data_IF_249903436157
#
_entry.id   IF_249903436157
#
_cell.length_a   1.000
_cell.length_b   1.000
_cell.length_c   1.000
_cell.angle_alpha   90.00
_cell.angle_beta   90.00
_cell.angle_gamma   90.00
#
_symmetry.space_group_name_H-M   'P 1'
#
loop_
_entity.id
_entity.type
_entity.pdbx_description
1 polymer ?
#
# COMPACT_ATOMS: atom_id res chain seq x y z
N UNK A 1 24.21 54.33 -9.10
CA UNK A 1 24.10 54.10 -8.00
C UNK A 1 25.09 53.47 -7.02
N UNK A 2 25.90 53.11 -6.13
CA UNK A 2 27.14 52.29 -5.64
C UNK A 2 26.01 50.87 -4.70
N UNK A 3 26.48 49.91 -5.48
CA UNK A 3 25.88 48.94 -4.59
C UNK A 3 26.55 48.81 -2.87
N UNK A 4 25.32 49.06 -2.27
CA UNK A 4 25.52 49.14 -0.98
C UNK A 4 25.94 47.52 -0.42
N UNK A 5 26.92 46.91 -0.21
CA UNK A 5 27.02 46.27 0.31
C UNK A 5 26.70 45.82 1.73
N UNK A 6 25.71 44.96 2.12
CA UNK A 6 24.49 44.55 3.53
C UNK A 6 25.82 44.33 4.80
N UNK A 7 25.53 44.84 5.95
CA UNK A 7 26.21 44.68 6.81
C UNK A 7 26.10 42.92 7.13
N UNK A 8 27.21 42.75 7.91
CA UNK A 8 26.95 40.99 8.55
C UNK A 8 25.62 40.99 9.63
N UNK A 9 25.67 41.63 9.87
CA UNK A 9 24.14 41.77 10.82
C UNK A 9 22.81 42.03 9.99
N UNK A 10 22.71 42.51 8.88
CA UNK A 10 21.29 42.18 7.53
C UNK A 10 21.86 41.08 6.90
N UNK A 11 22.58 40.61 6.97
CA UNK A 11 23.22 39.70 6.38
C UNK A 11 22.73 38.46 7.24
N UNK A 12 22.72 38.50 8.41
CA UNK A 12 22.27 37.64 9.51
C UNK A 12 20.69 37.38 9.97
N UNK A 13 20.01 38.81 9.69
CA UNK A 13 18.93 39.11 10.50
C UNK A 13 18.06 38.25 8.98
N UNK A 14 19.04 38.70 7.32
CA UNK A 14 18.48 37.91 6.57
C UNK A 14 18.49 36.63 6.10
N UNK A 15 19.07 36.03 6.97
CA UNK A 15 19.47 34.82 6.94
C UNK A 15 18.51 34.19 7.66
N UNK A 16 18.26 34.41 8.72
CA UNK A 16 16.85 33.80 9.94
C UNK A 16 16.15 34.05 9.62
N UNK A 17 15.30 35.43 8.74
CA UNK A 17 14.07 35.52 7.96
C UNK A 17 13.71 34.29 6.98
N UNK A 18 14.68 34.74 6.64
CA UNK A 18 15.07 33.31 5.03
C UNK A 18 14.41 32.09 5.74
N UNK A 19 15.44 31.30 6.49
CA UNK A 19 15.20 30.05 7.30
C UNK A 19 13.87 29.96 7.75
N UNK A 20 13.12 30.89 8.43
CA UNK A 20 11.44 31.08 8.87
C UNK A 20 10.59 30.97 7.98
N UNK A 21 10.68 31.61 6.77
CA UNK A 21 10.50 31.47 5.46
C UNK A 21 10.32 30.22 5.01
N UNK A 22 11.56 29.32 4.69
CA UNK A 22 11.58 28.14 4.22
C UNK A 22 10.96 26.83 5.02
N UNK A 23 10.64 27.38 6.56
CA UNK A 23 10.38 26.06 7.22
C UNK A 23 9.00 26.16 6.94
N UNK A 24 8.58 27.52 6.66
CA UNK A 24 6.77 27.91 6.83
C UNK A 24 6.25 26.74 5.12
N UNK A 25 7.31 27.33 4.00
CA UNK A 25 7.30 27.34 2.62
C UNK A 25 6.97 24.97 2.88
N UNK A 26 8.30 24.91 3.65
CA UNK A 26 8.04 22.97 3.55
C UNK A 26 6.91 22.66 4.17
N UNK A 27 6.65 23.29 5.46
CA UNK A 27 5.15 22.75 6.38
C UNK A 27 3.96 23.10 5.34
N UNK A 28 4.09 24.03 4.65
CA UNK A 28 2.81 24.03 3.37
C UNK A 28 2.63 23.29 1.94
N UNK A 29 4.07 23.45 1.66
CA UNK A 29 4.12 21.76 0.96
C UNK A 29 3.65 20.34 1.60
N UNK A 30 4.57 20.27 2.83
CA UNK A 30 4.14 18.89 3.34
C UNK A 30 2.54 18.87 3.16
N UNK A 31 1.99 19.68 3.66
CA UNK A 31 0.60 19.56 4.05
C UNK A 31 -0.64 19.57 2.68
N UNK A 32 0.13 20.30 1.66
CA UNK A 32 -0.45 20.35 0.43
C UNK A 32 -0.39 19.07 -0.12
N UNK A 33 1.04 18.15 -0.32
CA UNK A 33 1.32 16.91 -0.41
C UNK A 33 -0.01 15.59 0.31
N UNK A 34 -0.14 15.57 1.26
CA UNK A 34 -0.45 14.71 2.26
C UNK A 34 -2.20 15.29 1.74
N UNK A 35 -2.28 16.52 1.10
CA UNK A 35 -3.72 16.89 0.63
C UNK A 35 -4.20 15.77 -0.61
N UNK A 36 -3.38 15.78 -1.36
CA UNK A 36 -3.71 15.44 -2.34
C UNK A 36 -3.74 14.11 -2.42
N UNK A 37 -2.88 13.41 -1.22
CA UNK A 37 -2.48 12.21 -1.10
C UNK A 37 -4.28 11.54 -0.63
N UNK A 38 -5.00 12.24 0.11
CA UNK A 38 -6.59 12.19 0.86
C UNK A 38 -7.54 12.29 -0.36
N UNK A 39 -6.99 13.31 -1.57
CA UNK A 39 -8.03 13.64 -2.63
C UNK A 39 -7.82 12.38 -3.54
N UNK A 40 -6.64 11.78 -3.44
CA UNK A 40 -6.54 10.42 -4.89
C UNK A 40 -7.19 9.49 -3.78
N UNK A 41 -6.87 9.29 -2.62
CA UNK A 41 -7.73 7.89 -1.86
C UNK A 41 -9.29 7.90 -2.25
N UNK A 42 -9.88 9.44 -1.90
CA UNK A 42 -11.59 9.72 -2.36
C UNK A 42 -12.03 9.04 -3.97
N UNK A 43 -11.03 9.27 -4.55
CA UNK A 43 -11.04 8.80 -5.80
C UNK A 43 -10.70 7.40 -6.24
N UNK A 44 -9.87 6.81 -5.53
CA UNK A 44 -8.95 5.72 -5.75
C UNK A 44 -9.74 4.32 -4.80
N UNK A 45 -10.95 5.37 -4.52
CA UNK A 45 -11.62 3.73 -3.58
C UNK A 45 -12.59 2.87 -4.83
N UNK A 46 -12.31 3.55 -5.70
CA UNK A 46 -13.01 2.84 -6.79
C UNK A 46 -12.19 2.28 -8.18
N UNK A 47 -10.94 2.13 -7.36
CA UNK A 47 -10.00 1.65 -8.98
C UNK A 47 -10.07 0.36 -8.21
N UNK A 48 -9.78 -0.65 -9.57
CA UNK A 48 -9.32 -1.81 -10.07
C UNK A 48 -8.08 -1.99 -9.47
N UNK A 49 -7.99 -2.80 -8.67
CA UNK A 49 -6.53 -3.40 -7.99
C UNK A 49 -6.15 -4.00 -8.89
N UNK A 50 -4.62 -3.94 -9.20
CA UNK A 50 -3.61 -4.55 -10.29
C UNK A 50 -3.77 -6.38 -9.19
N UNK A 51 -3.21 -6.96 -10.19
CA UNK A 51 -3.11 -8.40 -9.83
C UNK A 51 -1.81 -7.81 -8.80
N UNK A 52 -1.92 -8.76 -7.66
CA UNK A 52 -1.33 -8.64 -6.58
C UNK A 52 0.24 -9.64 -6.60
N UNK A 53 1.15 -8.45 -7.13
CA UNK A 53 2.52 -9.01 -6.86
C UNK A 53 3.58 -8.90 -5.71
N UNK A 54 4.13 -10.49 -5.39
CA UNK A 54 4.94 -10.49 -4.17
C UNK A 54 6.49 -9.80 -5.09
N UNK A 55 7.12 -9.16 -4.63
CA UNK A 55 8.03 -8.67 -4.41
C UNK A 55 9.41 -9.74 -4.32
N UNK A 56 10.56 -10.22 -5.39
CA UNK A 56 11.34 -11.32 -5.27
C UNK A 56 11.72 -11.02 -3.89
N UNK A 57 12.34 -10.21 -2.98
CA UNK A 57 12.63 -9.61 -1.81
C UNK A 57 12.21 -10.69 -0.69
N UNK A 58 10.88 -10.49 -0.88
CA UNK A 58 10.06 -11.12 0.17
C UNK A 58 10.27 -12.49 -0.14
N UNK A 59 9.89 -13.60 -0.74
CA UNK A 59 9.93 -15.20 -0.77
C UNK A 59 11.32 -15.64 -1.34
N UNK A 60 12.38 -14.49 -1.70
CA UNK A 60 13.58 -15.04 -1.22
C UNK A 60 14.26 -14.62 -0.14
N UNK A 61 13.59 -13.73 0.75
CA UNK A 61 14.38 -13.62 2.43
C UNK A 61 14.18 -15.52 3.02
N UNK A 62 14.54 -15.08 4.06
CA UNK A 62 14.97 -16.25 4.76
C UNK A 62 13.75 -16.23 5.69
N UNK A 63 12.52 -15.20 6.11
CA UNK A 63 11.74 -15.13 7.21
C UNK A 63 10.53 -16.42 6.43
N UNK A 64 10.36 -16.96 5.55
CA UNK A 64 9.43 -17.61 5.24
C UNK A 64 9.63 -19.03 5.72
N UNK A 65 9.23 -19.54 6.61
CA UNK A 65 10.03 -20.58 7.86
C UNK A 65 8.90 -22.14 7.71
N UNK A 66 8.08 -22.35 6.89
CA UNK A 66 7.55 -23.59 6.43
C UNK A 66 8.64 -24.60 5.70
N UNK A 67 9.40 -24.41 5.71
CA UNK A 67 10.16 -25.53 5.06
C UNK A 67 9.72 -26.81 5.36
N UNK A 68 9.46 -27.32 6.44
CA UNK A 68 9.25 -28.77 6.96
C UNK A 68 7.31 -29.19 6.89
N UNK A 69 6.65 -28.59 6.23
CA UNK A 69 5.35 -28.50 5.87
C UNK A 69 5.01 -29.23 4.58
N UNK A 70 4.52 -30.48 5.20
CA UNK A 70 4.28 -31.88 3.95
C UNK A 70 4.15 -31.58 2.54
N UNK A 71 3.61 -30.48 2.31
CA UNK A 71 3.38 -29.69 0.76
C UNK A 71 4.65 -29.25 0.25
N UNK A 72 5.88 -29.19 1.05
CA UNK A 72 7.00 -28.56 0.40
C UNK A 72 7.57 -30.10 0.47
N UNK A 73 7.21 -31.15 0.73
CA UNK A 73 7.98 -32.31 0.21
C UNK A 73 7.95 -32.87 -1.08
N UNK A 74 6.23 -32.77 -1.64
CA UNK A 74 5.88 -33.08 -2.97
C UNK A 74 6.80 -33.05 -4.07
N UNK A 75 6.91 -33.93 -4.91
CA UNK A 75 7.85 -33.44 -6.11
C UNK A 75 7.26 -32.19 -6.73
N UNK A 76 7.84 -31.78 -7.55
CA UNK A 76 8.13 -30.93 -8.42
C UNK A 76 6.45 -30.47 -8.99
N UNK A 77 6.46 -31.66 -9.98
CA UNK A 77 5.59 -31.70 -10.62
C UNK A 77 4.07 -31.84 -10.00
N UNK A 78 3.49 -32.38 -9.17
CA UNK A 78 3.02 -32.08 -8.39
C UNK A 78 2.31 -30.85 -7.69
N UNK A 79 3.25 -30.03 -7.06
CA UNK A 79 3.16 -28.98 -6.75
C UNK A 79 3.00 -28.17 -7.83
N UNK A 80 3.32 -28.37 -9.25
CA UNK A 80 2.72 -27.53 -10.18
C UNK A 80 1.70 -27.60 -10.26
N UNK A 81 1.26 -29.05 -10.30
CA UNK A 81 -0.67 -29.26 -10.84
C UNK A 81 -1.65 -28.39 -9.68
N UNK A 82 -1.16 -28.59 -8.12
CA UNK A 82 -1.50 -27.94 -7.47
C UNK A 82 -1.53 -25.89 -7.71
N UNK A 83 -0.44 -25.65 -7.67
CA UNK A 83 -0.82 -23.96 -8.37
C UNK A 83 -1.38 -23.59 -9.69
N UNK A 84 -1.49 -24.89 -10.67
CA UNK A 84 -2.10 -24.65 -11.74
C UNK A 84 -3.85 -24.74 -11.37
N UNK A 85 -4.24 -25.91 -10.63
CA UNK A 85 -5.22 -25.81 -10.21
C UNK A 85 -6.01 -25.08 -9.26
N UNK A 86 -5.46 -23.97 -8.48
CA UNK A 86 -5.55 -23.01 -7.69
C UNK A 86 -6.32 -21.73 -8.91
N UNK A 87 -7.51 -21.58 -8.65
CA UNK A 87 -8.09 -20.52 -10.09
C UNK A 87 -7.64 -19.08 -9.72
N UNK A 88 -7.56 -18.62 -8.85
CA UNK A 88 -7.24 -17.39 -8.37
C UNK A 88 -5.80 -17.59 -8.38
N UNK A 89 -4.93 -16.18 -9.50
CA UNK A 89 -3.47 -15.54 -9.12
C UNK A 89 -3.10 -15.23 -7.84
N UNK A 90 -4.65 -14.59 -6.96
CA UNK A 90 -4.26 -14.44 -5.69
C UNK A 90 -3.91 -15.64 -4.68
N UNK A 91 -5.04 -16.78 -4.87
CA UNK A 91 -4.76 -17.97 -3.94
C UNK A 91 -2.93 -18.58 -4.77
N UNK A 92 -2.54 -18.63 -5.85
CA UNK A 92 -1.56 -18.79 -6.01
C UNK A 92 -0.38 -17.95 -5.54
N UNK A 93 -0.73 -16.98 -5.64
CA UNK A 93 0.34 -16.48 -4.62
C UNK A 93 0.78 -16.72 -3.21
N UNK A 94 -0.42 -16.83 -2.45
CA UNK A 94 -0.93 -16.88 -1.13
C UNK A 94 -0.48 -17.99 -0.98
N UNK A 95 -0.18 -19.10 -2.05
CA UNK A 95 0.62 -20.81 -1.56
C UNK A 95 1.90 -20.09 -1.59
N UNK A 96 2.03 -19.54 -3.11
CA UNK A 96 3.57 -18.70 -2.99
C UNK A 96 4.82 -18.52 -1.68
N UNK A 97 3.68 -18.00 -1.29
CA UNK A 97 4.24 -17.12 0.66
C UNK A 97 4.12 -18.22 1.67
N UNK A 98 3.72 -19.39 1.40
CA UNK A 98 3.88 -20.14 2.46
C UNK A 98 5.21 -20.74 2.45
N UNK A 99 6.48 -20.73 1.67
CA UNK A 99 7.14 -21.62 2.12
C UNK A 99 8.21 -21.16 0.64
N UNK A 100 9.58 -21.16 0.91
CA UNK A 100 11.06 -21.04 -0.35
C UNK A 100 10.77 -21.90 -1.09
N UNK A 101 10.10 -23.40 -1.40
CA UNK A 101 9.84 -24.41 -2.55
C UNK A 101 8.58 -23.85 -3.13
N UNK A 102 7.85 -23.29 -2.09
CA UNK A 102 6.39 -22.95 -3.02
C UNK A 102 6.42 -21.86 -3.87
N UNK A 103 7.56 -21.18 -3.19
CA UNK A 103 7.82 -19.88 -4.00
C UNK A 103 8.35 -19.90 -5.39
N UNK A 104 9.45 -21.13 -5.21
CA UNK A 104 10.28 -20.98 -6.21
C UNK A 104 9.70 -22.00 -7.44
N UNK A 105 8.36 -22.49 -7.10
CA UNK A 105 7.50 -23.30 -7.99
C UNK A 105 6.76 -22.14 -8.78
N UNK A 106 6.32 -21.74 -8.27
CA UNK A 106 5.34 -20.45 -8.28
C UNK A 106 6.12 -19.04 -9.59
N UNK A 107 7.84 -19.18 -9.41
CA UNK A 107 8.25 -18.29 -9.77
C UNK A 107 8.68 -19.22 -11.19
N UNK A 108 9.06 -20.37 -11.56
CA UNK A 108 9.09 -21.15 -12.30
C UNK A 108 7.99 -21.13 -13.33
N UNK A 109 7.02 -21.33 -13.00
CA UNK A 109 5.55 -21.49 -13.71
C UNK A 109 5.15 -20.04 -14.12
N UNK A 110 5.46 -18.59 -13.79
CA UNK A 110 5.39 -17.85 -14.43
C UNK A 110 6.46 -17.62 -15.49
N UNK A 111 7.64 -18.01 -15.43
CA UNK A 111 8.56 -18.41 -16.35
C UNK A 111 7.97 -19.74 -17.92
N UNK A 112 7.14 -20.66 -17.43
CA UNK A 112 7.09 -21.70 -18.31
C UNK A 112 5.17 -20.54 -18.41
N UNK A 113 5.49 -20.00 -19.40
CA UNK A 113 4.23 -19.02 -20.14
C UNK A 113 3.75 -19.95 -21.14
N UNK A 114 3.38 -20.89 -21.06
CA UNK A 114 2.44 -22.13 -21.32
C UNK A 114 0.71 -21.05 -21.09
N UNK A 115 0.98 -20.50 -22.47
CA UNK A 115 -0.75 -19.76 -22.31
C UNK A 115 -1.93 -20.47 -22.54
N UNK A 116 -1.49 -21.84 -22.92
CA UNK A 116 -2.88 -23.34 -22.84
C UNK A 116 -3.05 -23.74 -21.28
N UNK A 117 -1.93 -23.95 -20.86
CA UNK A 117 -2.26 -24.75 -19.38
C UNK A 117 -2.66 -23.82 -18.23
N UNK A 118 -2.80 -22.46 -18.44
CA UNK A 118 -3.17 -21.17 -17.30
C UNK A 118 -4.42 -20.83 -17.80
N UNK A 119 -5.54 -21.83 -19.19
CA UNK A 119 -6.76 -21.05 -19.50
C UNK A 119 -7.83 -21.66 -18.18
N UNK A 120 -7.43 -22.13 -17.04
CA UNK A 120 -8.36 -22.73 -16.22
C UNK A 120 -8.71 -21.38 -15.34
N UNK A 121 -9.62 -20.91 -16.12
CA UNK A 121 -10.92 -20.11 -15.52
C UNK A 121 -9.99 -19.14 -14.05
N UNK A 122 -8.97 -18.67 -14.54
CA UNK A 122 -8.23 -17.42 -13.82
C UNK A 122 -9.71 -16.28 -13.68
N UNK A 123 -10.21 -16.04 -12.52
CA UNK A 123 -11.14 -14.86 -12.30
C UNK A 123 -10.87 -14.21 -13.37
N UNK A 124 -10.92 -13.51 -13.92
CA UNK A 124 -11.00 -12.01 -14.94
C UNK A 124 -9.95 -11.02 -13.94
N UNK A 125 -10.73 -11.06 -12.92
CA UNK A 125 -10.60 -9.87 -11.67
C UNK A 125 -10.78 -10.58 -10.42
N UNK A 126 -8.90 -9.85 -9.71
CA UNK A 126 -8.79 -10.02 -8.18
C UNK A 126 -9.74 -8.98 -7.55
N UNK A 127 -10.63 -9.48 -7.12
CA UNK A 127 -11.51 -8.99 -5.78
C UNK A 127 -10.38 -8.22 -4.48
N UNK A 128 -11.02 -6.67 -4.11
CA UNK A 128 -10.29 -6.60 -3.02
C UNK A 128 -9.45 -7.62 -1.62
N UNK A 129 -10.81 -8.31 -1.24
CA UNK A 129 -10.32 -9.21 -0.40
C UNK A 129 -9.20 -10.72 -0.87
N UNK A 130 -9.53 -10.79 -1.97
CA UNK A 130 -8.22 -11.64 -2.09
C UNK A 130 -6.72 -10.75 -2.21
N UNK A 131 -6.59 -9.73 -2.70
CA UNK A 131 -5.43 -9.23 -2.56
C UNK A 131 -5.40 -9.08 -0.96
N UNK A 132 -6.60 -8.41 -0.04
CA UNK A 132 -6.38 -8.63 1.19
C UNK A 132 -5.52 -9.90 1.88
N UNK A 133 -6.16 -11.09 1.45
CA UNK A 133 -5.12 -12.07 1.85
C UNK A 133 -4.19 -12.44 1.78
N UNK A 134 -3.58 -11.79 0.87
CA UNK A 134 -2.06 -12.03 0.51
C UNK A 134 -1.55 -11.06 1.57
N UNK A 135 -2.31 -9.49 1.50
CA UNK A 135 -0.99 -8.69 2.54
C UNK A 135 -0.65 -8.90 3.66
N UNK A 136 -2.23 -9.66 4.04
CA UNK A 136 -1.88 -10.40 5.72
C UNK A 136 -1.19 -11.13 5.70
N UNK A 137 -1.10 -11.92 4.95
CA UNK A 137 0.35 -13.27 4.85
C UNK A 137 1.62 -12.52 4.99
N UNK A 138 1.45 -11.75 4.35
CA UNK A 138 2.62 -11.07 4.32
C UNK A 138 3.20 -10.31 5.56
N UNK A 139 2.57 -10.11 6.45
CA UNK A 139 2.29 -9.17 7.66
C UNK A 139 3.88 -9.36 8.25
N UNK A 140 4.45 -10.47 8.74
CA UNK A 140 5.39 -10.85 9.51
C UNK A 140 6.40 -10.83 8.90
N UNK A 141 6.39 -10.62 7.60
CA UNK A 141 7.89 -10.28 6.35
C UNK A 141 8.12 -8.82 6.13
N UNK A 142 6.77 -8.26 6.43
CA UNK A 142 7.11 -6.61 6.26
C UNK A 142 7.71 -6.13 7.73
N UNK A 143 8.64 -4.62 7.47
CA UNK A 143 9.12 -4.12 8.65
C UNK A 143 8.25 -3.63 9.63
N UNK A 144 8.85 -3.57 11.01
CA UNK A 144 7.60 -3.47 12.19
C UNK A 144 6.95 -2.09 11.73
N UNK A 145 7.52 -0.86 11.65
CA UNK A 145 6.76 0.40 11.55
C UNK A 145 6.06 0.46 9.96
N UNK A 146 5.34 -0.36 9.66
CA UNK A 146 4.73 -0.93 8.78
C UNK A 146 3.47 -1.37 9.11
N UNK A 147 2.34 -0.77 8.55
CA UNK A 147 0.76 -1.50 9.07
C UNK A 147 0.28 -1.46 7.94
N UNK A 148 -0.69 -2.36 7.61
CA UNK A 148 -1.50 -3.01 6.48
C UNK A 148 -3.01 -2.38 6.49
N UNK A 149 -3.03 -0.95 6.09
CA UNK A 149 -4.61 -0.54 5.84
C UNK A 149 -5.65 -1.23 4.99
N UNK A 150 -6.67 -1.78 5.82
CA UNK A 150 -7.49 -2.71 4.97
C UNK A 150 -8.26 -1.95 4.40
N UNK A 151 -8.43 -0.56 4.32
CA UNK A 151 -9.32 0.01 3.68
C UNK A 151 -8.50 0.44 1.94
N UNK A 152 -6.80 0.60 2.15
CA UNK A 152 -6.58 0.98 0.81
C UNK A 152 -5.50 -0.11 0.62
N UNK A 153 -5.54 -1.36 1.14
CA UNK A 153 -4.95 -2.25 1.10
C UNK A 153 -3.43 -2.35 0.48
N UNK A 154 -2.95 -1.52 1.27
CA UNK A 154 -1.49 -0.99 1.45
C UNK A 154 -0.59 -0.83 2.91
N UNK A 155 0.53 -1.74 2.84
CA UNK A 155 1.30 -1.39 4.02
C UNK A 155 1.68 0.50 4.09
N UNK A 156 1.45 0.35 5.00
CA UNK A 156 1.25 2.45 5.67
C UNK A 156 2.43 2.53 6.41
N UNK A 157 3.78 2.93 5.88
CA UNK A 157 4.70 3.48 6.64
C UNK A 157 4.21 4.66 7.75
N UNK A 158 4.49 4.12 9.26
CA UNK A 158 3.88 4.85 10.39
C UNK A 158 4.54 5.80 11.30
N UNK A 159 5.64 5.95 10.39
CA UNK A 159 6.64 7.05 10.57
C UNK A 159 6.76 8.04 9.48
N UNK A 160 6.34 7.92 8.35
CA UNK A 160 6.31 8.72 7.53
C UNK A 160 5.29 9.82 8.07
N UNK A 161 5.73 11.38 7.86
CA UNK A 161 5.31 12.42 8.16
C UNK A 161 3.83 12.67 7.66
N UNK A 162 3.64 12.50 6.36
CA UNK A 162 2.11 12.49 5.90
C UNK A 162 1.23 11.66 6.40
N UNK A 163 1.68 10.28 6.91
CA UNK A 163 0.98 9.43 7.58
C UNK A 163 0.28 9.71 9.13
N UNK A 164 0.84 10.78 9.69
CA UNK A 164 0.73 11.44 11.37
C UNK A 164 -0.88 11.14 10.96
N UNK A 165 -1.29 10.76 12.58
CA UNK A 165 -2.76 10.84 12.85
C UNK A 165 -3.51 9.35 13.32
N UNK A 166 -4.07 9.43 13.75
CA UNK A 166 -4.59 8.42 14.96
C UNK A 166 -5.27 6.97 13.40
N UNK A 167 -5.25 5.57 13.84
CA UNK A 167 -5.43 4.78 13.16
C UNK A 167 -7.08 4.57 13.20
N UNK A 168 -8.09 4.27 12.58
CA UNK A 168 -9.34 4.05 13.08
C UNK A 168 -9.59 2.39 12.38
N UNK A 169 -10.61 2.26 13.13
CA UNK A 169 -11.57 0.96 12.73
C UNK A 169 -10.85 0.16 13.82
N UNK A 170 -10.96 -0.87 13.98
CA UNK A 170 -10.71 -1.52 15.55
C UNK A 170 -9.53 -3.10 15.10
N UNK A 171 -8.55 -2.43 15.86
CA UNK A 171 -7.54 -3.77 15.82
C UNK A 171 -8.00 -5.46 16.27
N UNK A 172 -8.74 -5.03 16.87
CA UNK A 172 -9.45 -6.56 17.51
C UNK A 172 -10.48 -7.00 17.03
N UNK A 173 -11.67 -6.19 16.04
CA UNK A 173 -12.51 -7.21 15.26
C UNK A 173 -11.84 -8.07 14.12
N UNK A 174 -10.33 -7.76 13.90
CA UNK A 174 -9.56 -8.56 13.25
C UNK A 174 -8.59 -9.38 13.43
N UNK A 175 -8.90 -9.68 14.74
CA UNK A 175 -8.11 -10.98 15.88
C UNK A 175 -7.68 -11.99 14.59
N UNK A 176 -6.86 -13.08 14.49
CA UNK A 176 -6.77 -14.04 13.36
C UNK A 176 -6.16 -13.56 11.65
N UNK A 177 -5.78 -12.12 11.71
CA UNK A 177 -5.73 -12.20 10.21
C UNK A 177 -7.05 -12.48 9.34
N UNK A 178 -7.85 -12.13 9.54
CA UNK A 178 -9.17 -12.19 8.99
C UNK A 178 -9.36 -11.33 7.89
N UNK A 179 -9.84 -11.91 6.41
CA UNK A 179 -9.03 -11.26 5.76
C UNK A 179 -10.83 -11.32 4.42
N UNK A 180 -11.74 -11.17 5.39
CA UNK A 180 -13.08 -10.87 5.18
C UNK A 180 -13.29 -10.01 4.28
N UNK A 181 -14.92 -9.60 4.16
CA UNK A 181 -15.69 -8.86 3.60
C UNK A 181 -15.57 -8.20 5.22
N UNK A 182 -16.37 -8.51 6.40
CA UNK A 182 -16.31 -7.91 7.41
C UNK A 182 -15.06 -7.11 7.61
N UNK A 183 -13.88 -8.08 7.60
CA UNK A 183 -12.87 -6.93 8.21
C UNK A 183 -11.90 -6.05 7.37
N UNK A 184 -12.44 -6.12 6.00
CA UNK A 184 -12.41 -4.36 5.11
C UNK A 184 -13.43 -3.52 5.67
N UNK A 185 -14.36 -3.52 6.33
CA UNK A 185 -14.86 -2.69 6.97
C UNK A 185 -14.52 -1.78 7.81
N UNK A 186 -14.31 -2.99 8.96
CA UNK A 186 -13.94 -2.77 10.32
C UNK A 186 -12.38 -2.50 10.60
N UNK A 187 -11.97 -3.03 10.09
CA UNK A 187 -10.27 -3.49 10.19
C UNK A 187 -9.91 -2.23 10.22
N UNK A 188 -8.22 -1.99 10.66
CA UNK A 188 -7.31 -0.90 10.83
C UNK A 188 -7.11 -0.18 9.34
N UNK A 189 -7.34 0.83 9.33
CA UNK A 189 -7.58 1.73 8.62
C UNK A 189 -6.41 3.25 8.27
N UNK A 190 -5.74 3.30 7.86
CA UNK A 190 -4.61 4.61 8.14
C UNK A 190 -5.23 5.75 8.45
N UNK A 191 -4.53 6.72 8.61
CA UNK A 191 -5.18 8.27 9.25
C UNK A 191 -5.46 9.19 7.73
N UNK A 192 -4.87 8.55 6.46
CA UNK A 192 -5.59 9.46 5.27
C UNK A 192 -6.40 8.59 4.71
N UNK A 193 -6.92 7.54 4.91
CA UNK A 193 -8.09 7.27 4.62
C UNK A 193 -9.02 7.16 5.64
N UNK A 194 -8.68 7.35 6.72
CA UNK A 194 -9.73 8.05 8.04
C UNK A 194 -10.42 9.25 7.42
N UNK A 195 -9.24 10.02 7.44
CA UNK A 195 -9.11 11.46 6.70
C UNK A 195 -10.54 12.01 5.46
N UNK A 196 -10.08 10.80 4.60
CA UNK A 196 -10.69 10.63 3.14
C UNK A 196 -12.40 10.81 3.40
N UNK A 197 -12.42 9.40 4.63
CA UNK A 197 -13.81 9.04 4.78
C UNK A 197 -14.59 10.30 5.28
N UNK A 198 -14.01 11.19 6.14
CA UNK A 198 -14.93 12.24 7.10
C UNK A 198 -14.78 12.86 5.69
N UNK A 199 -13.79 13.57 5.14
CA UNK A 199 -14.53 14.25 3.89
C UNK A 199 -15.40 13.80 2.78
N UNK A 200 -16.02 12.43 2.88
CA UNK A 200 -16.75 11.94 1.98
C UNK A 200 -17.87 12.29 2.74
N UNK A 201 -18.35 12.74 3.88
CA UNK A 201 -19.64 12.95 4.22
C UNK A 201 -20.17 14.53 3.38
N UNK A 202 -19.12 15.41 3.00
CA UNK A 202 -19.59 16.33 2.84
C UNK A 202 -19.38 16.46 0.87
N UNK A 203 -19.74 15.11 0.73
CA UNK A 203 -19.18 14.97 -1.12
C UNK A 203 -20.33 15.56 -1.74
N UNK A 204 -22.15 15.95 -1.23
CA UNK A 204 -22.89 16.76 -1.92
C UNK A 204 -22.37 18.24 -1.95
N UNK A 205 -21.49 18.73 -1.12
CA UNK A 205 -21.44 20.38 -1.10
C UNK A 205 -20.28 20.91 -1.81
N UNK A 206 -20.36 22.01 -2.38
CA UNK A 206 -19.90 22.62 -3.56
C UNK A 206 -18.26 22.66 -3.50
N UNK A 207 -18.10 22.79 -2.00
CA UNK A 207 -16.58 22.96 -0.72
C UNK A 207 -15.80 21.33 -1.65
N UNK A 208 -16.47 20.71 -1.53
CA UNK A 208 -15.95 19.12 -1.67
C UNK A 208 -15.49 19.11 -3.36
N UNK A 209 -16.29 19.69 -3.77
CA UNK A 209 -15.89 19.33 -5.80
C UNK A 209 -14.79 20.63 -6.03
N UNK A 210 -14.95 21.53 -5.65
CA UNK A 210 -13.71 22.85 -5.40
C UNK A 210 -12.47 22.25 -4.85
N UNK A 211 -12.61 21.63 -3.90
CA UNK A 211 -11.53 20.57 -2.95
C UNK A 211 -10.88 19.71 -4.34
N UNK A 212 -11.55 18.60 -5.00
CA UNK A 212 -10.75 18.04 -5.39
C UNK A 212 -10.49 18.49 -6.70
N UNK A 213 -10.90 19.55 -7.30
CA UNK A 213 -10.31 19.91 -8.70
C UNK A 213 -8.92 20.78 -8.21
N UNK A 214 -9.06 21.24 -7.13
CA UNK A 214 -7.52 22.44 -6.21
C UNK A 214 -6.79 20.96 -6.70
N UNK A 215 -6.62 19.69 -5.97
CA UNK A 215 -5.88 18.66 -5.38
C UNK A 215 -5.55 18.77 -6.69
N UNK A 216 -6.16 18.20 -8.15
CA UNK A 216 -5.61 17.94 -9.67
C UNK A 216 -4.74 18.78 -9.92
N UNK A 217 -4.88 20.67 -9.81
CA UNK A 217 -4.18 21.16 -10.28
C UNK A 217 -2.41 21.24 -9.59
N UNK A 218 -2.73 20.87 -8.20
CA UNK A 218 -1.26 20.48 -7.12
C UNK A 218 -0.43 19.88 -8.07
N UNK A 219 0.40 19.77 -8.86
CA UNK A 219 1.52 18.73 -9.44
C UNK A 219 3.09 18.82 -8.80
N UNK A 220 2.51 17.73 -7.48
CA UNK A 220 3.78 17.62 -6.64
C UNK A 220 4.87 16.75 -7.79
N UNK A 221 5.30 16.68 -8.25
CA UNK A 221 6.42 15.62 -8.42
C UNK A 221 7.22 14.95 -7.97
N UNK A 222 7.66 14.13 -7.56
CA UNK A 222 7.66 13.51 -6.82
C UNK A 222 9.29 13.29 -6.91
#
# INVERSE_FOLDING_TARGET
MPVVTPTPVQIAEAETALGKEYKEFKKAMESARRQKKIANRLKKLRLSLKVPIIPAKIYKSGIIQNQEHNLTKLPHEVRAMIFKALPLNADRAALALTCKSQAATYEQLKAEKNKKDYDHLVPKRSVRTHRLQILVRLRDSVPRNYRLCYTCLQFIDTEHVDNKGGWGGDPMEVQGLKASKAAMVEGPRCPLCVAAARLEIAKHKETYKRYLALADRCSFKK
#
